data_IF_720409292243
#
_entry.id   IF_720409292243
#
_cell.length_a   1.000
_cell.length_b   1.000
_cell.length_c   1.000
_cell.angle_alpha   90.00
_cell.angle_beta   90.00
_cell.angle_gamma   90.00
#
_symmetry.space_group_name_H-M   'P 1'
#
loop_
_entity.id
_entity.type
_entity.pdbx_description
1 polymer ?
#
# COMPACT_ATOMS: atom_id res chain seq x y z
N UNK A 1 4.01 -22.41 -0.23
CA UNK A 1 2.94 -22.24 1.09
C UNK A 1 2.79 -20.40 0.79
N UNK A 2 1.81 -19.62 0.49
CA UNK A 2 1.31 -17.94 0.93
C UNK A 2 2.23 -17.94 2.44
N UNK A 3 2.78 -16.65 2.80
CA UNK A 3 3.13 -16.04 3.88
C UNK A 3 3.25 -14.71 3.42
N UNK A 4 2.68 -14.09 4.76
CA UNK A 4 2.85 -12.84 5.47
C UNK A 4 3.28 -12.33 6.69
N UNK A 5 4.22 -10.92 6.46
CA UNK A 5 5.51 -11.34 7.32
C UNK A 5 5.40 -9.69 7.73
N UNK A 6 4.63 -9.02 8.77
CA UNK A 6 4.83 -7.95 9.38
C UNK A 6 6.02 -7.35 10.31
N UNK A 7 6.75 -6.50 9.97
CA UNK A 7 8.43 -6.31 10.44
C UNK A 7 7.99 -5.13 11.44
N UNK A 8 8.44 -5.29 12.79
CA UNK A 8 8.57 -4.65 14.22
C UNK A 8 9.52 -3.28 13.80
N UNK A 9 8.48 -2.25 13.30
CA UNK A 9 9.32 -1.27 13.19
C UNK A 9 8.83 0.36 14.33
N UNK A 10 8.35 0.02 14.94
CA UNK A 10 7.81 1.16 15.96
C UNK A 10 6.45 1.60 15.28
N UNK A 11 6.48 2.85 15.39
CA UNK A 11 5.48 3.89 14.62
C UNK A 11 5.94 4.31 13.18
N UNK A 12 5.95 2.82 12.04
CA UNK A 12 6.20 3.23 10.85
C UNK A 12 5.92 1.51 10.16
N UNK A 13 5.22 1.10 9.08
CA UNK A 13 4.52 0.04 8.38
C UNK A 13 5.93 -0.41 7.08
N UNK A 14 6.18 -1.71 7.55
CA UNK A 14 6.53 -2.65 6.27
C UNK A 14 6.11 -3.61 6.56
N UNK A 15 4.90 -4.62 5.62
CA UNK A 15 4.94 -5.68 5.06
C UNK A 15 5.28 -6.27 3.70
N UNK A 16 5.49 -7.78 4.12
CA UNK A 16 6.03 -8.68 3.06
C UNK A 16 4.81 -9.34 2.49
N UNK A 17 4.48 -10.37 1.53
CA UNK A 17 3.75 -10.80 1.19
C UNK A 17 4.55 -12.19 0.15
N UNK A 18 5.27 -12.92 0.70
CA UNK A 18 5.52 -14.34 0.17
C UNK A 18 4.34 -15.13 -0.75
N UNK A 19 3.97 -15.17 -1.78
CA UNK A 19 3.51 -16.33 -2.66
C UNK A 19 4.12 -17.30 -3.09
N UNK A 20 3.01 -18.51 -2.97
CA UNK A 20 3.42 -19.79 -3.88
C UNK A 20 4.27 -20.02 -5.09
N UNK A 21 3.22 -19.12 -5.56
CA UNK A 21 4.34 -19.24 -7.23
C UNK A 21 5.44 -18.27 -7.37
N UNK A 22 6.01 -18.26 -6.37
CA UNK A 22 7.36 -17.61 -5.93
C UNK A 22 7.38 -16.26 -6.21
N UNK A 23 6.49 -15.24 -6.28
CA UNK A 23 5.94 -13.77 -6.29
C UNK A 23 6.24 -13.20 -5.20
N UNK A 24 7.05 -12.42 -4.76
CA UNK A 24 7.27 -11.02 -3.58
C UNK A 24 6.62 -10.29 -3.41
N UNK A 25 5.81 -9.76 -2.67
CA UNK A 25 5.15 -7.98 -2.84
C UNK A 25 5.92 -7.19 -1.57
N UNK A 26 6.17 -6.14 -1.60
CA UNK A 26 6.43 -5.31 -0.65
C UNK A 26 5.62 -4.33 -0.24
N UNK A 27 4.79 -3.91 0.74
CA UNK A 27 3.78 -2.62 1.59
C UNK A 27 4.47 -2.11 1.99
N UNK A 28 4.36 -0.61 1.66
CA UNK A 28 5.79 0.32 2.30
C UNK A 28 7.21 -0.04 2.52
N UNK A 29 7.60 0.51 2.73
CA UNK A 29 8.98 0.57 3.17
C UNK A 29 9.74 1.76 4.08
N UNK A 30 9.52 1.57 5.43
CA UNK A 30 10.14 2.48 6.33
C UNK A 30 11.41 1.91 6.72
N UNK A 31 12.74 2.02 6.99
CA UNK A 31 13.95 1.38 7.24
C UNK A 31 14.15 2.70 8.32
N UNK A 32 14.52 2.39 9.65
CA UNK A 32 15.45 3.62 10.78
C UNK A 32 16.25 3.15 10.79
N UNK A 33 17.61 3.97 10.67
CA UNK A 33 19.09 3.77 10.75
C UNK A 33 19.21 3.13 12.83
N UNK A 34 18.16 3.38 13.42
CA UNK A 34 18.29 3.18 14.65
C UNK A 34 18.01 1.54 14.99
N UNK A 35 17.14 1.40 14.00
CA UNK A 35 16.98 -0.06 14.25
C UNK A 35 18.35 -0.88 13.94
N UNK A 36 19.27 -0.79 13.68
CA UNK A 36 20.35 -1.18 12.84
C UNK A 36 21.28 -1.39 14.28
N UNK A 37 21.00 -1.15 15.74
CA UNK A 37 21.37 -1.24 16.82
C UNK A 37 20.98 -2.32 17.65
N UNK A 38 21.91 -2.79 18.42
CA UNK A 38 21.15 -4.04 19.17
C UNK A 38 20.13 -3.25 20.62
N UNK A 39 20.48 -2.28 20.79
CA UNK A 39 19.61 -1.45 22.36
C UNK A 39 18.35 -0.97 21.63
N UNK A 40 18.09 -1.03 20.16
CA UNK A 40 16.49 -0.65 19.83
C UNK A 40 15.45 -1.49 19.58
N UNK A 41 14.45 -1.91 19.87
CA UNK A 41 13.65 -2.53 19.76
C UNK A 41 13.01 -2.89 18.39
N UNK A 42 13.48 -2.17 17.36
CA UNK A 42 12.57 -2.07 15.70
C UNK A 42 13.48 -3.09 15.54
N UNK A 43 13.70 -3.40 14.02
CA UNK A 43 14.27 -4.65 13.09
C UNK A 43 15.45 -3.97 12.15
N UNK A 44 16.31 -4.12 12.18
CA UNK A 44 17.18 -3.83 10.95
C UNK A 44 16.34 -4.19 9.84
N UNK A 45 15.72 -3.47 9.24
CA UNK A 45 14.95 -3.90 8.17
C UNK A 45 15.08 -4.43 6.70
N UNK A 46 16.19 -2.97 6.42
CA UNK A 46 17.02 -3.08 4.86
C UNK A 46 18.07 -4.68 5.46
N UNK A 47 18.66 -4.96 6.49
CA UNK A 47 19.96 -6.18 6.23
C UNK A 47 18.72 -7.44 6.51
N UNK A 48 17.22 -7.33 7.17
CA UNK A 48 16.50 -8.61 7.29
C UNK A 48 16.23 -8.77 5.84
N UNK A 49 15.30 -7.71 5.09
CA UNK A 49 15.27 -8.16 3.89
C UNK A 49 16.39 -8.34 2.53
N UNK A 50 17.20 -7.96 2.80
CA UNK A 50 18.44 -8.44 2.26
C UNK A 50 18.73 -9.55 2.12
N UNK A 51 18.65 -10.55 3.45
CA UNK A 51 19.25 -11.20 3.90
C UNK A 51 18.14 -12.71 3.21
N UNK A 52 16.72 -11.91 3.63
CA UNK A 52 15.62 -12.85 2.50
C UNK A 52 15.81 -13.26 1.03
N UNK A 53 15.77 -12.15 0.69
CA UNK A 53 16.15 -12.08 -0.74
C UNK A 53 17.27 -12.94 -1.34
N UNK A 54 18.17 -12.76 -0.61
CA UNK A 54 19.51 -13.62 -0.91
C UNK A 54 19.29 -15.07 -0.63
N UNK A 55 18.68 -15.43 0.62
CA UNK A 55 17.93 -16.78 0.50
C UNK A 55 17.21 -17.60 -0.59
N UNK A 56 16.36 -16.86 -1.19
CA UNK A 56 15.62 -16.55 -2.41
C UNK A 56 16.04 -16.39 -3.12
N UNK A 57 17.38 -16.15 -3.52
CA UNK A 57 18.39 -16.46 -4.67
C UNK A 57 17.61 -14.83 -5.91
N UNK A 58 16.97 -13.89 -5.12
CA UNK A 58 16.33 -12.60 -5.60
C UNK A 58 17.31 -11.26 -4.85
N UNK A 59 17.26 -10.51 -6.29
CA UNK A 59 17.91 -8.99 -5.48
C UNK A 59 16.78 -7.78 -6.24
N UNK A 60 15.43 -8.40 -6.30
CA UNK A 60 14.21 -7.48 -6.18
C UNK A 60 12.90 -8.36 -5.71
N UNK A 61 12.25 -7.29 -5.48
CA UNK A 61 10.82 -7.15 -5.81
C UNK A 61 9.72 -7.70 -6.78
N UNK A 62 8.89 -8.26 -6.77
CA UNK A 62 7.65 -8.32 -7.70
C UNK A 62 7.12 -6.78 -7.94
N UNK A 63 6.48 -6.83 -6.74
CA UNK A 63 5.79 -5.24 -6.44
C UNK A 63 6.26 -4.91 -5.21
N UNK A 64 6.63 -3.78 -5.18
CA UNK A 64 6.50 -2.81 -4.50
C UNK A 64 5.70 -1.54 -4.20
N UNK A 65 4.21 -1.63 -3.34
CA UNK A 65 3.47 -0.31 -2.84
C UNK A 65 3.73 0.17 -1.89
N UNK A 66 3.79 1.02 -2.49
CA UNK A 66 3.72 2.72 -0.73
C UNK A 66 2.00 3.05 -1.13
N UNK A 67 1.32 2.70 -0.14
CA UNK A 67 0.13 3.25 0.33
C UNK A 67 0.16 4.85 0.45
N UNK A 68 1.09 5.22 0.83
CA UNK A 68 0.94 6.62 0.87
C UNK A 68 2.48 7.44 1.01
N UNK A 69 2.57 9.10 0.99
CA UNK A 69 4.16 9.08 1.15
C UNK A 69 4.62 9.79 2.28
N UNK A 70 3.70 9.46 3.69
CA UNK A 70 4.60 9.53 5.03
C UNK A 70 5.53 9.54 5.11
N UNK A 71 6.51 9.75 5.95
CA UNK A 71 8.07 9.12 6.03
C UNK A 71 7.99 7.66 7.04
N UNK A 72 6.88 7.74 7.46
CA UNK A 72 7.08 6.09 8.43
C UNK A 72 6.38 5.29 7.18
N UNK A 73 6.12 5.74 6.35
CA UNK A 73 5.91 4.36 5.28
C UNK A 73 6.69 4.45 3.79
N UNK A 74 8.01 5.13 3.98
CA UNK A 74 8.52 5.33 2.37
C UNK A 74 10.46 5.75 2.93
N UNK A 75 10.15 5.83 4.50
CA UNK A 75 12.06 6.32 5.02
C UNK A 75 13.21 4.89 4.30
N UNK A 76 14.01 5.80 4.44
CA UNK A 76 15.44 5.19 3.70
C UNK A 76 14.97 4.13 2.21
N UNK A 77 14.09 4.73 1.69
CA UNK A 77 13.75 4.06 0.39
C UNK A 77 14.48 4.46 -0.71
N UNK A 78 14.83 5.69 -0.77
CA UNK A 78 16.06 6.25 -1.67
C UNK A 78 17.56 5.37 -1.18
N UNK A 79 18.16 4.82 -0.10
CA UNK A 79 18.90 4.10 -0.13
C UNK A 79 18.95 2.86 -0.24
N UNK A 80 18.04 1.96 -0.27
CA UNK A 80 18.06 0.66 -0.03
C UNK A 80 17.31 0.11 -1.68
N UNK A 81 16.78 0.95 -2.20
CA UNK A 81 15.98 0.89 -3.59
C UNK A 81 16.82 1.60 -5.14
N UNK A 82 16.66 -0.02 -5.97
CA UNK A 82 16.87 0.83 -7.18
C UNK A 82 15.95 1.77 -7.96
N UNK A 83 16.44 2.89 -7.98
CA UNK A 83 15.26 3.51 -8.63
C UNK A 83 15.95 4.22 -10.32
N UNK A 84 14.09 4.03 -11.51
CA UNK A 84 15.17 3.97 -12.53
C UNK A 84 15.34 5.21 -13.09
N UNK A 85 14.84 6.67 -12.23
CA UNK A 85 14.43 7.87 -12.99
C UNK A 85 15.91 8.45 -13.28
N UNK A 86 17.09 8.24 -11.64
CA UNK A 86 18.15 9.00 -11.63
C UNK A 86 19.24 8.27 -11.42
N UNK A 87 20.73 8.24 -11.99
CA UNK A 87 21.62 7.11 -12.23
C UNK A 87 22.49 7.42 -10.90
N UNK A 88 21.96 8.11 -10.02
CA UNK A 88 22.43 8.12 -8.51
C UNK A 88 21.80 6.48 -7.56
N UNK A 89 20.87 6.63 -7.46
CA UNK A 89 20.24 5.40 -7.25
C UNK A 89 20.24 4.00 -7.80
N UNK A 90 20.83 3.96 -9.17
CA UNK A 90 20.79 2.91 -9.87
C UNK A 90 22.35 1.59 -9.46
N UNK A 91 22.53 1.53 -8.01
CA UNK A 91 23.57 0.39 -8.59
C UNK A 91 23.54 -0.45 -7.70
N UNK A 92 24.44 -1.53 -8.35
CA UNK A 92 23.97 -3.32 -8.07
C UNK A 92 24.00 -3.83 -6.51
N UNK A 93 23.97 -2.90 -5.77
CA UNK A 93 23.71 -3.42 -4.40
C UNK A 93 22.45 -3.24 -4.10
N UNK A 94 21.70 -2.27 -4.71
CA UNK A 94 20.58 -1.78 -4.38
C UNK A 94 19.63 -2.82 -4.77
N UNK A 95 18.04 -3.18 -4.08
CA UNK A 95 16.99 -4.00 -4.43
C UNK A 95 16.16 -3.26 -5.42
N UNK A 96 16.16 -3.85 -7.14
CA UNK A 96 15.15 -4.07 -7.94
C UNK A 96 13.68 -4.19 -7.52
N UNK A 97 13.08 -2.90 -8.06
CA UNK A 97 11.21 -2.98 -8.02
C UNK A 97 10.94 -3.31 -9.46
N UNK A 98 10.35 -4.16 -9.73
CA UNK A 98 9.59 -4.81 -11.10
C UNK A 98 8.89 -3.89 -11.34
N UNK A 99 7.78 -3.75 -10.22
CA UNK A 99 6.34 -3.20 -10.79
C UNK A 99 6.05 -2.43 -9.47
N UNK A 100 5.89 -0.67 -9.32
CA UNK A 100 5.55 -0.25 -8.84
C UNK A 100 4.44 0.51 -8.27
N UNK A 101 3.31 -0.01 -7.49
CA UNK A 101 2.15 0.58 -6.95
C UNK A 101 2.47 1.70 -6.24
N UNK A 102 1.79 2.70 -6.42
CA UNK A 102 1.27 3.85 -5.74
C UNK A 102 0.13 4.62 -6.03
N UNK A 103 -0.74 5.20 -5.33
CA UNK A 103 -2.00 6.09 -5.58
C UNK A 103 -1.39 7.30 -6.45
N UNK A 104 -2.58 7.53 -7.30
CA UNK A 104 -2.35 8.64 -8.25
C UNK A 104 -2.10 10.32 -7.09
N UNK A 105 -2.76 10.03 -6.07
CA UNK A 105 -2.27 11.44 -5.33
C UNK A 105 -0.85 11.44 -5.19
N UNK A 106 -0.15 10.53 -4.88
CA UNK A 106 1.88 10.56 -4.54
C UNK A 106 2.10 10.98 -6.04
N UNK A 107 1.95 10.69 -7.28
CA UNK A 107 2.28 11.52 -8.08
C UNK A 107 1.76 13.05 -8.71
N UNK A 108 0.46 13.39 -8.14
CA UNK A 108 -0.11 14.65 -8.22
C UNK A 108 -0.14 15.45 -7.11
N UNK A 109 0.91 15.00 -5.86
CA UNK A 109 1.58 15.88 -5.39
C UNK A 109 2.38 16.97 -5.03
N UNK A 110 1.88 18.06 -4.75
CA UNK A 110 2.83 19.44 -5.26
C UNK A 110 3.30 19.47 -3.95
N UNK A 111 4.64 20.70 -4.13
CA UNK A 111 6.00 20.52 -2.80
C UNK A 111 6.13 19.44 -2.29
N UNK A 112 5.90 18.37 -2.46
CA UNK A 112 6.99 17.41 -1.66
C UNK A 112 8.25 17.37 -1.92
N UNK A 113 8.94 16.96 -0.48
CA UNK A 113 9.91 16.96 -0.16
C UNK A 113 10.89 15.70 0.42
N UNK A 114 12.09 15.72 0.15
CA UNK A 114 13.02 14.29 0.31
C UNK A 114 12.37 12.76 -0.07
N UNK A 115 12.39 11.78 0.50
CA UNK A 115 12.22 10.95 0.25
C UNK A 115 10.77 11.00 -0.51
N UNK A 116 9.59 11.46 -0.19
CA UNK A 116 8.38 11.79 -0.97
C UNK A 116 8.47 12.16 -2.54
N UNK A 117 9.60 13.06 -2.66
CA UNK A 117 9.87 13.95 -3.58
C UNK A 117 10.53 12.77 -4.72
N UNK A 118 11.32 12.02 -4.23
CA UNK A 118 11.95 11.02 -5.03
C UNK A 118 11.09 9.94 -5.42
N UNK A 119 10.47 9.51 -4.72
CA UNK A 119 9.91 8.16 -5.18
C UNK A 119 8.01 8.92 -6.24
N UNK A 120 8.16 10.22 -5.73
CA UNK A 120 7.49 11.04 -7.06
C UNK A 120 7.98 10.59 -8.25
N UNK A 121 9.14 11.11 -8.59
CA UNK A 121 9.95 11.37 -9.71
C UNK A 121 9.88 10.48 -10.33
N UNK A 122 10.33 9.09 -9.18
CA UNK A 122 10.24 7.27 -9.95
C UNK A 122 8.85 7.16 -10.55
N UNK A 123 8.04 6.99 -9.86
CA UNK A 123 6.64 7.06 -10.26
C UNK A 123 6.13 8.08 -11.30
N UNK A 124 6.68 9.15 -11.30
CA UNK A 124 6.37 9.76 -13.01
C UNK A 124 7.09 9.62 -14.16
N UNK A 125 8.34 8.67 -13.91
CA UNK A 125 9.12 8.46 -14.63
C UNK A 125 8.71 6.94 -15.25
N UNK A 126 8.57 6.35 -14.39
CA UNK A 126 7.32 4.70 -14.86
C UNK A 126 6.14 4.84 -15.98
N UNK A 127 5.49 6.09 -15.24
CA UNK A 127 4.24 6.41 -15.73
C UNK A 127 4.65 7.29 -17.32
N UNK A 128 5.61 7.74 -17.54
CA UNK A 128 5.60 8.38 -18.22
C UNK A 128 6.14 7.01 -19.87
N UNK A 129 7.19 6.44 -18.83
CA UNK A 129 7.87 5.51 -19.95
C UNK A 129 6.59 4.21 -20.33
N UNK A 130 5.61 4.31 -19.62
CA UNK A 130 4.51 3.64 -19.81
C UNK A 130 4.51 2.01 -18.81
N UNK A 131 5.63 1.76 -18.49
CA UNK A 131 5.44 0.35 -18.05
C UNK A 131 6.18 0.10 -16.43
N UNK A 132 6.25 -0.84 -15.55
CA UNK A 132 6.86 -0.93 -14.28
C UNK A 132 6.12 -0.15 -13.30
N UNK A 133 4.52 0.17 -13.13
CA UNK A 133 3.88 1.12 -12.52
C UNK A 133 2.60 0.63 -12.66
N UNK A 134 1.86 0.31 -11.71
CA UNK A 134 0.34 0.68 -11.23
C UNK A 134 -0.50 1.85 -10.70
N UNK A 135 -0.99 2.57 -11.10
CA UNK A 135 -1.60 3.63 -10.77
C UNK A 135 -3.30 3.09 -10.13
N UNK A 136 -3.24 3.89 -8.63
CA UNK A 136 -4.84 3.10 -8.25
C UNK A 136 -5.25 4.98 -8.19
N UNK A 137 -6.63 4.64 -8.68
CA UNK A 137 -7.46 5.89 -8.67
C UNK A 137 -6.97 6.67 -10.54
N UNK A 138 -7.92 7.48 -10.43
CA UNK A 138 -8.30 8.34 -11.73
C UNK A 138 -9.27 9.70 -11.48
N UNK A 139 -8.23 10.51 -10.64
CA UNK A 139 -8.78 11.94 -11.07
C UNK A 139 -8.66 12.89 -11.98
N UNK A 140 -9.55 13.39 -12.04
CA UNK A 140 -9.38 14.64 -13.30
C UNK A 140 -7.81 15.32 -13.24
N UNK A 141 -7.67 15.60 -11.82
CA UNK A 141 -5.58 16.16 -11.77
C UNK A 141 -4.88 15.08 -12.77
N UNK A 142 -5.18 14.03 -12.33
CA UNK A 142 -4.28 12.71 -13.41
C UNK A 142 -4.53 13.43 -14.58
N UNK A 143 -5.95 13.11 -15.34
CA UNK A 143 -6.16 13.71 -16.51
C UNK A 143 -5.06 14.50 -17.44
N UNK A 144 -5.16 15.76 -16.10
CA UNK A 144 -4.49 16.96 -16.72
C UNK A 144 -3.28 16.76 -16.50
N UNK A 145 -2.38 16.14 -15.71
CA UNK A 145 -0.97 16.43 -15.89
C UNK A 145 -0.42 15.02 -16.74
N UNK A 146 -1.01 14.47 -16.81
CA UNK A 146 -1.16 13.35 -18.17
C UNK A 146 -1.14 13.94 -19.63
N UNK A 147 -2.04 15.32 -19.52
CA UNK A 147 -1.99 16.42 -20.86
C UNK A 147 -0.99 17.03 -20.54
N UNK A 148 -0.37 17.78 -19.89
CA UNK A 148 1.21 18.32 -19.54
C UNK A 148 2.22 17.82 -20.19
N UNK A 149 2.31 16.14 -19.73
CA UNK A 149 3.18 15.76 -20.16
C UNK A 149 3.20 15.26 -21.22
N UNK A 150 2.55 15.81 -22.24
CA UNK A 150 2.50 15.23 -23.87
C UNK A 150 1.65 13.68 -23.82
N UNK A 151 1.10 13.26 -23.15
CA UNK A 151 0.24 11.81 -22.91
C UNK A 151 -1.13 11.93 -23.07
N UNK A 152 -2.06 10.95 -23.19
CA UNK A 152 -3.33 10.84 -22.88
C UNK A 152 -3.85 10.16 -21.93
N UNK A 153 -4.64 9.92 -20.97
CA UNK A 153 -5.89 9.07 -20.45
C UNK A 153 -5.71 7.59 -21.37
N UNK A 154 -6.09 7.66 -22.19
CA UNK A 154 -6.33 6.29 -22.98
C UNK A 154 -5.14 5.31 -22.94
N UNK A 155 -3.86 6.34 -23.43
CA UNK A 155 -2.38 6.04 -23.75
C UNK A 155 -1.60 5.12 -22.37
N UNK A 156 -2.53 5.47 -20.99
CA UNK A 156 -1.96 4.92 -19.85
C UNK A 156 -2.99 4.03 -19.06
N UNK A 157 -4.27 4.02 -19.80
CA UNK A 157 -5.40 3.46 -18.88
C UNK A 157 -5.49 1.62 -18.45
N UNK A 158 -4.29 1.55 -19.00
CA UNK A 158 -3.95 -0.15 -18.86
C UNK A 158 -3.09 -0.22 -17.54
N UNK A 159 -2.27 0.75 -17.13
CA UNK A 159 -1.59 1.12 -16.35
C UNK A 159 -2.45 1.80 -14.88
N UNK A 160 -3.59 2.10 -15.14
CA UNK A 160 -4.37 2.31 -13.99
C UNK A 160 -5.82 1.57 -13.26
N UNK A 161 -6.11 0.92 -12.14
CA UNK A 161 -6.36 0.75 -11.32
C UNK A 161 -7.16 1.56 -10.54
N UNK A 162 -8.97 1.61 -10.95
CA UNK A 162 -9.94 2.31 -10.16
C UNK A 162 -10.49 1.43 -9.14
N UNK A 163 -10.48 1.92 -7.93
CA UNK A 163 -11.50 1.49 -6.87
C UNK A 163 -13.04 0.78 -7.22
N UNK A 164 -12.83 -0.50 -6.86
CA UNK A 164 -13.85 -1.54 -6.86
C UNK A 164 -13.46 -2.10 -7.89
N UNK A 165 -12.77 -2.12 -8.75
CA UNK A 165 -11.80 -3.19 -9.61
C UNK A 165 -10.98 -3.93 -9.32
N UNK A 166 -10.73 -5.28 -9.53
CA UNK A 166 -9.34 -6.69 -8.99
C UNK A 166 -7.69 -5.82 -10.01
N UNK A 167 -7.04 -5.73 -9.24
CA UNK A 167 -6.28 -5.49 -9.80
C UNK A 167 -5.03 -6.50 -10.77
N UNK A 168 -4.93 -6.16 -12.03
CA UNK A 168 -4.52 -6.85 -12.94
C UNK A 168 -3.16 -7.77 -13.12
N UNK A 169 -3.42 -8.76 -13.24
CA UNK A 169 -1.38 -9.81 -13.08
C UNK A 169 -1.36 -10.64 -11.89
N UNK A 170 -2.76 -10.63 -11.19
CA UNK A 170 -2.97 -11.52 -10.18
C UNK A 170 -4.41 -11.76 -9.83
N UNK A 171 -4.71 -13.01 -9.84
CA UNK A 171 -5.86 -14.58 -9.84
C UNK A 171 -5.26 -15.24 -9.07
N UNK A 172 -6.67 -15.95 -8.48
CA UNK A 172 -6.59 -17.12 -7.98
C UNK A 172 -6.35 -18.41 -8.86
N UNK A 173 -6.41 -18.58 -9.66
CA UNK A 173 -5.66 -19.42 -10.29
C UNK A 173 -4.86 -19.71 -10.77
N UNK A 174 -4.04 -18.75 -11.06
CA UNK A 174 -2.48 -18.51 -11.43
C UNK A 174 -1.30 -18.32 -10.19
N UNK A 175 -1.74 -17.76 -9.85
CA UNK A 175 -1.01 -17.18 -8.73
C UNK A 175 -1.78 -17.22 -6.99
N UNK A 176 -2.84 -18.09 -7.10
CA UNK A 176 -3.51 -18.15 -4.87
C UNK A 176 -4.41 -17.10 -4.51
N UNK A 177 -3.84 -15.98 -5.37
CA UNK A 177 -4.22 -14.75 -4.40
C UNK A 177 -5.35 -14.02 -5.74
N UNK A 178 -5.89 -13.31 -5.16
CA UNK A 178 -6.50 -11.68 -5.82
C UNK A 178 -6.73 -10.39 -4.87
N UNK A 179 -6.38 -9.48 -5.88
CA UNK A 179 -5.92 -7.99 -4.76
C UNK A 179 -7.44 -7.13 -5.03
N UNK A 180 -8.29 -7.13 -4.16
CA UNK A 180 -9.55 -5.89 -4.54
C UNK A 180 -8.89 -5.02 -4.32
N UNK A 181 -9.50 -3.51 -5.14
CA UNK A 181 -9.44 -2.05 -4.19
C UNK A 181 -10.45 -1.20 -4.20
N UNK A 182 -10.31 -0.68 -2.69
CA UNK A 182 -11.11 -0.22 -1.95
C UNK A 182 -11.11 1.41 -2.39
N UNK A 183 -9.97 1.63 -2.24
CA UNK A 183 -9.49 3.16 -2.25
C UNK A 183 -7.91 3.09 -2.87
N UNK A 184 -7.79 4.59 -3.15
CA UNK A 184 -8.37 5.45 -3.32
C UNK A 184 -9.66 5.67 -4.13
N UNK A 185 -10.38 6.84 -3.74
CA UNK A 185 -11.63 7.38 -4.81
C UNK A 185 -10.91 8.86 -5.45
N UNK A 186 -11.33 8.81 -6.32
CA UNK A 186 -11.05 9.94 -7.24
C UNK A 186 -10.87 11.84 -6.40
N UNK A 187 -12.07 11.41 -5.86
CA UNK A 187 -11.72 12.89 -5.03
C UNK A 187 -11.14 13.46 -4.20
N UNK A 188 -10.80 12.43 -3.69
CA UNK A 188 -9.53 12.47 -2.47
C UNK A 188 -8.59 12.72 -3.11
N UNK A 189 -7.82 12.62 -4.65
CA UNK A 189 -6.90 12.95 -5.12
C UNK A 189 -6.98 14.32 -5.74
N UNK A 190 -8.53 14.98 -6.46
CA UNK A 190 -8.90 16.25 -6.84
C UNK A 190 -8.44 17.71 -6.17
N UNK A 191 -8.15 17.58 -4.73
CA UNK A 191 -8.74 18.46 -3.90
C UNK A 191 -6.82 19.53 -3.95
N UNK A 192 -7.10 20.80 -3.91
CA UNK A 192 -5.49 21.32 -4.03
C UNK A 192 -4.65 21.24 -2.78
N UNK A 193 -5.18 21.17 -1.91
CA UNK A 193 -3.87 20.43 -1.01
C UNK A 193 -3.60 18.64 -1.12
N UNK A 194 -2.54 18.25 -1.03
CA UNK A 194 -3.13 16.60 -0.90
C UNK A 194 -3.16 16.01 0.43
N UNK A 195 -4.13 15.36 0.68
CA UNK A 195 -4.30 14.47 2.08
C UNK A 195 -3.48 12.84 1.92
N UNK A 196 -2.52 12.84 2.30
CA UNK A 196 -1.55 11.46 1.75
C UNK A 196 -2.74 10.25 2.70
N UNK A 197 -3.18 10.69 3.40
CA UNK A 197 -4.04 9.64 4.17
C UNK A 197 -5.40 8.80 4.02
N UNK A 198 -6.24 10.33 3.54
CA UNK A 198 -7.02 9.91 3.11
C UNK A 198 -7.16 9.20 1.73
N UNK A 199 -5.98 9.94 0.65
CA UNK A 199 -6.02 9.09 -0.60
C UNK A 199 -5.03 8.07 -0.42
N UNK A 200 -4.75 7.26 0.36
CA UNK A 200 -4.32 6.19 0.81
C UNK A 200 -4.09 4.74 -0.04
N UNK A 201 -3.84 3.99 -0.88
CA UNK A 201 -4.22 2.77 -0.83
C UNK A 201 -4.61 1.52 0.22
N UNK A 202 -5.51 1.26 -0.43
CA UNK A 202 -6.49 0.29 0.58
C UNK A 202 -6.91 -0.71 -0.28
N UNK A 203 -6.29 -2.19 -0.21
CA UNK A 203 -6.61 -3.31 -0.72
C UNK A 203 -7.00 -4.33 0.29
N UNK A 204 -7.93 -5.24 -0.36
CA UNK A 204 -8.39 -6.46 0.08
C UNK A 204 -7.53 -7.62 -1.14
N UNK A 205 -6.73 -8.63 0.02
CA UNK A 205 -5.94 -9.47 -0.59
C UNK A 205 -6.98 -10.92 -0.27
N UNK A 206 -7.45 -12.01 -1.20
CA UNK A 206 -8.44 -12.99 -0.65
C UNK A 206 -7.29 -14.30 -1.38
N UNK A 207 -6.70 -15.21 -0.42
CA UNK A 207 -5.81 -16.16 -0.82
C UNK A 207 -6.26 -17.22 -0.64
N UNK A 208 -5.96 -18.13 -1.23
CA UNK A 208 -6.86 -19.64 -1.89
C UNK A 208 -5.78 -20.73 -1.95
N UNK A 209 -5.67 -21.26 -0.65
CA UNK A 209 -4.86 -22.69 -0.58
C UNK A 209 -5.97 -23.63 -0.22
N UNK A 210 -6.09 -24.36 -1.33
CA UNK A 210 -6.93 -25.29 -1.96
C UNK A 210 -8.61 -24.93 -1.92
N UNK A 211 -8.83 -25.22 -0.70
CA UNK A 211 -10.76 -24.79 -1.05
C UNK A 211 -10.83 -23.51 0.09
N UNK A 212 -9.86 -23.19 0.77
CA UNK A 212 -9.87 -22.43 1.69
C UNK A 212 -9.60 -21.12 1.81
N UNK A 213 -10.26 -19.80 1.59
CA UNK A 213 -9.68 -18.50 1.74
C UNK A 213 -9.48 -18.41 2.71
N UNK A 214 -8.81 -17.05 2.84
CA UNK A 214 -8.09 -16.58 3.87
C UNK A 214 -7.76 -14.79 3.59
N UNK A 215 -8.79 -13.97 3.74
CA UNK A 215 -8.80 -12.55 3.78
C UNK A 215 -7.88 -11.43 3.82
N UNK A 216 -7.29 -10.71 3.95
CA UNK A 216 -6.42 -9.77 4.69
C UNK A 216 -6.20 -8.54 4.18
N UNK A 217 -6.85 -7.43 4.97
CA UNK A 217 -6.91 -5.74 4.46
C UNK A 217 -5.85 -5.01 4.77
N UNK A 218 -5.73 -4.29 4.06
CA UNK A 218 -4.36 -3.40 3.88
C UNK A 218 -4.45 -2.59 3.65
N UNK A 219 -4.20 -1.79 4.65
CA UNK A 219 -5.29 -0.19 5.11
C UNK A 219 -4.13 1.22 5.03
N UNK A 220 -3.29 1.02 5.31
CA UNK A 220 -2.30 2.26 5.68
C UNK A 220 -2.88 2.98 6.97
N UNK A 221 -2.57 3.97 6.50
CA UNK A 221 -3.46 5.54 7.14
C UNK A 221 -4.30 6.01 7.28
N UNK A 222 -5.34 5.05 6.54
CA UNK A 222 -6.63 5.75 6.38
C UNK A 222 -7.68 5.92 7.64
N UNK A 223 -8.30 7.18 7.53
CA UNK A 223 -8.99 7.54 8.68
C UNK A 223 -10.46 6.94 8.46
N UNK A 224 -11.04 7.45 9.85
CA UNK A 224 -12.57 6.52 9.72
C UNK A 224 -13.46 6.82 8.84
N UNK A 225 -13.00 8.38 8.47
CA UNK A 225 -13.81 8.64 7.50
C UNK A 225 -13.77 7.99 6.09
N UNK A 226 -12.36 7.64 5.66
CA UNK A 226 -12.21 6.67 4.39
C UNK A 226 -12.83 5.90 4.61
N UNK A 227 -12.43 4.92 5.90
CA UNK A 227 -13.15 3.84 5.76
C UNK A 227 -14.32 3.63 5.90
N UNK A 228 -15.39 4.49 6.63
CA UNK A 228 -17.03 4.77 6.57
C UNK A 228 -17.66 4.63 4.92
N UNK A 229 -16.72 5.97 4.36
CA UNK A 229 -17.10 5.71 2.81
C UNK A 229 -16.87 3.79 2.31
N UNK A 230 -15.63 3.84 2.29
CA UNK A 230 -15.03 2.26 1.97
C UNK A 230 -16.45 1.48 2.39
N UNK A 231 -17.13 0.86 3.37
CA UNK A 231 -18.23 0.53 4.17
C UNK A 231 -19.55 1.06 3.41
N UNK A 232 -19.63 1.76 2.91
CA UNK A 232 -20.74 2.57 2.52
C UNK A 232 -20.89 2.08 0.74
N UNK A 233 -19.90 2.53 0.12
CA UNK A 233 -20.04 2.50 -1.44
C UNK A 233 -19.85 1.00 -0.96
N UNK A 234 -19.05 0.16 -1.27
CA UNK A 234 -19.27 -1.03 -0.60
C UNK A 234 -20.49 -1.86 -0.51
N UNK A 235 -21.47 -1.56 0.32
CA UNK A 235 -22.96 -1.83 0.33
C UNK A 235 -23.58 -1.28 -0.57
N UNK A 236 -23.38 -0.29 -1.01
CA UNK A 236 -24.04 0.27 -1.78
C UNK A 236 -24.13 -0.14 -3.17
N UNK A 237 -22.90 -1.33 -3.38
CA UNK A 237 -22.68 -2.00 -5.01
C UNK A 237 -23.55 -3.13 -4.13
N UNK A 238 -24.09 -3.72 -2.98
CA UNK A 238 -23.75 -4.99 -2.88
C UNK A 238 -22.96 -6.37 -2.80
N UNK A 239 -21.89 -5.45 -2.17
CA UNK A 239 -20.23 -6.37 -2.22
C UNK A 239 -19.34 -6.57 -0.99
N UNK A 240 -20.51 -6.58 0.22
CA UNK A 240 -20.17 -6.88 1.79
C UNK A 240 -19.05 -8.26 1.73
N UNK A 241 -18.89 -9.04 1.00
CA UNK A 241 -18.40 -10.03 1.27
C UNK A 241 -17.25 -9.63 0.98
N UNK A 242 -16.74 -8.47 0.03
CA UNK A 242 -15.32 -7.89 0.16
C UNK A 242 -15.00 -6.85 0.84
N UNK A 243 -15.86 -6.82 2.61
CA UNK A 243 -15.08 -6.27 3.73
C UNK A 243 -14.88 -7.47 4.99
N UNK A 244 -15.36 -8.36 4.57
CA UNK A 244 -14.82 -9.96 5.72
C UNK A 244 -13.52 -9.87 5.69
N UNK A 245 -12.91 -9.94 6.67
CA UNK A 245 -11.72 -10.51 6.36
C UNK A 245 -10.91 -11.87 7.64
N UNK A 246 -9.81 -11.83 7.65
CA UNK A 246 -9.47 -13.03 8.77
C UNK A 246 -8.08 -12.44 9.18
N UNK A 247 -7.12 -11.39 8.38
CA UNK A 247 -5.93 -10.56 8.61
C UNK A 247 -6.69 -9.16 8.52
N UNK A 248 -6.21 -8.51 9.38
CA UNK A 248 -6.68 -6.99 9.19
C UNK A 248 -5.71 -6.00 10.27
N UNK A 249 -4.79 -5.44 8.56
CA UNK A 249 -4.09 -3.81 9.31
C UNK A 249 -4.21 -3.15 9.73
N UNK A 250 -3.91 -2.63 11.31
CA UNK A 250 -4.46 -1.87 11.86
C UNK A 250 -4.05 -0.51 11.45
N UNK A 251 -4.78 0.67 11.15
CA UNK A 251 -4.84 1.52 10.07
C UNK A 251 -4.28 2.51 11.21
N UNK A 252 -3.10 3.59 10.96
CA UNK A 252 -2.55 4.60 11.54
C UNK A 252 -1.94 3.90 12.77
N UNK A 253 -1.13 3.38 12.69
CA UNK A 253 -0.34 2.92 13.81
C UNK A 253 -1.14 2.62 15.01
N UNK A 254 -2.89 1.98 15.09
CA UNK A 254 -3.48 2.22 15.98
C UNK A 254 -4.21 3.46 16.58
N UNK A 255 -3.94 4.68 15.65
CA UNK A 255 -4.46 5.65 15.89
C UNK A 255 -5.79 5.73 15.95
N UNK A 256 -6.36 6.61 17.46
CA UNK A 256 -7.94 6.37 17.35
C UNK A 256 -8.80 6.97 16.43
N UNK A 257 -7.93 8.04 15.69
CA UNK A 257 -8.86 8.90 14.03
C UNK A 257 -8.90 7.81 13.05
N UNK A 258 -8.36 6.41 13.41
CA UNK A 258 -9.05 5.09 12.25
C UNK A 258 -10.34 4.74 13.02
N UNK A 259 -10.69 5.05 13.79
CA UNK A 259 -12.39 4.21 14.95
C UNK A 259 -13.16 5.47 15.24
N UNK A 260 -12.91 6.97 15.58
CA UNK A 260 -13.76 8.28 15.78
C UNK A 260 -13.04 9.58 15.77
N UNK A 261 -13.54 10.66 15.38
CA UNK A 261 -13.24 11.83 15.58
C UNK A 261 -13.20 12.35 17.13
N UNK A 262 -13.49 11.72 18.44
CA UNK A 262 -13.47 12.17 19.35
C UNK A 262 -12.35 10.88 20.13
N UNK A 263 -11.43 11.56 20.86
CA UNK A 263 -11.05 10.64 21.33
C UNK A 263 -11.39 10.30 22.91
N UNK A 264 -11.68 8.80 22.92
CA UNK A 264 -12.53 8.41 24.45
C UNK A 264 -11.38 8.30 25.45
N UNK A 265 -11.62 8.56 26.34
CA UNK A 265 -10.66 8.67 27.66
C UNK A 265 -9.96 7.38 27.93
N UNK A 266 -10.28 6.18 27.97
CA UNK A 266 -10.05 4.77 28.15
C UNK A 266 -10.14 4.15 26.72
N UNK A 267 -11.47 4.32 26.05
CA UNK A 267 -11.59 3.30 24.89
C UNK A 267 -12.60 4.33 24.06
N UNK A 268 -11.39 4.51 23.33
CA UNK A 268 -12.62 5.31 21.62
C UNK A 268 -13.58 4.30 21.32
N UNK A 269 -15.29 4.84 21.12
CA UNK A 269 -16.18 4.38 20.57
C UNK A 269 -15.73 4.43 19.27
N UNK A 270 -15.70 3.61 18.52
CA UNK A 270 -16.00 3.97 16.78
C UNK A 270 -16.88 4.01 16.05
N UNK A 271 -16.89 5.34 15.10
CA UNK A 271 -18.33 5.24 14.17
C UNK A 271 -19.13 4.15 13.90
N UNK A 272 -20.15 3.94 13.17
CA UNK A 272 -21.07 2.96 13.07
C UNK A 272 -20.68 2.10 12.33
N UNK A 273 -20.25 2.52 11.29
CA UNK A 273 -19.73 2.49 9.54
C UNK A 273 -18.12 1.67 9.84
N UNK A 274 -17.62 2.08 10.99
CA UNK A 274 -16.04 1.63 11.64
C UNK A 274 -16.12 0.78 12.05
N UNK A 275 -17.21 0.15 12.97
CA UNK A 275 -17.69 -0.64 14.08
C UNK A 275 -18.27 -1.83 13.39
N UNK A 276 -19.18 -1.41 12.31
CA UNK A 276 -19.27 -3.16 11.52
C UNK A 276 -18.59 -3.63 10.66
N UNK A 277 -17.44 -2.69 10.14
CA UNK A 277 -16.38 -3.50 9.92
C UNK A 277 -15.18 -4.17 10.88
N UNK A 278 -15.53 -3.67 11.37
CA UNK A 278 -14.47 -4.50 12.75
C UNK A 278 -15.21 -6.09 13.14
N UNK A 279 -16.83 -6.04 13.12
CA UNK A 279 -17.44 -6.91 13.06
C UNK A 279 -17.35 -7.49 11.89
N UNK A 280 -16.63 -7.61 11.07
CA UNK A 280 -16.50 -8.72 9.70
C UNK A 280 -15.40 -9.36 9.67
N UNK A 281 -14.68 -9.00 11.18
CA UNK A 281 -13.65 -10.45 11.21
C UNK A 281 -14.17 -11.90 11.12
N UNK A 282 -13.41 -12.70 10.34
CA UNK A 282 -13.76 -14.08 10.49
C UNK A 282 -13.61 -14.80 12.10
N UNK A 283 -13.78 -15.96 12.33
CA UNK A 283 -13.66 -16.76 13.73
C UNK A 283 -11.85 -17.07 13.56
N UNK A 284 -11.65 -16.58 14.72
CA UNK A 284 -9.99 -16.24 14.88
C UNK A 284 -9.21 -15.33 13.99
N UNK A 285 -10.08 -14.29 13.73
CA UNK A 285 -9.39 -12.92 13.23
C UNK A 285 -7.96 -12.29 13.90
N UNK A 286 -7.92 -11.70 13.05
CA UNK A 286 -6.37 -11.37 13.72
C UNK A 286 -6.11 -9.58 13.24
N UNK A 287 -5.95 -8.99 14.29
CA UNK A 287 -5.91 -7.58 14.32
C UNK A 287 -4.16 -7.15 14.51
N UNK A 288 -3.47 -6.85 13.38
CA UNK A 288 -1.98 -6.57 13.48
C UNK A 288 -1.49 -4.97 13.04
N UNK A 289 -0.29 -4.80 13.66
CA UNK A 289 0.02 -3.32 13.50
C UNK A 289 1.37 -4.01 12.93
N UNK A 290 2.33 -3.16 12.63
CA UNK A 290 4.16 -3.36 12.55
C UNK A 290 4.34 -2.38 13.56
N UNK A 291 3.93 -1.58 14.39
CA UNK A 291 4.26 -0.92 15.72
C UNK A 291 3.87 -1.25 17.17
#
# INVERSE_FOLDING_TARGET
MHKITFYPLGNADTCKIDLECDKNLLFDYAHSKEGETDDDPRIDLAKSLQEELKKEKKNYFDIVAFTHADDDHIRGSSDFFYLEHADKYQSSDRIRINELWVPAAMILEDGAEDEARILRQEARFRLKKGSGIRVFSRPDRLTDWLKKEGLTLDSRKSLITDAGQLVPGFDIVNHGVEFFVHSPFAKHADGAITDRNESALILHATFVVNTRETKFFIIGDSTHEVLSEVVQKTRKHKRENRLKWDVYDIPHHCSYLALSDDKGKETTVPVPEVKWLLDQGGLRGILISCS
#
